data_IF_509649703313
#
_entry.id   IF_509649703313
#
_cell.length_a   1.000
_cell.length_b   1.000
_cell.length_c   1.000
_cell.angle_alpha   90.00
_cell.angle_beta   90.00
_cell.angle_gamma   90.00
#
_symmetry.space_group_name_H-M   'P 1'
#
loop_
_entity.id
_entity.type
_entity.pdbx_description
1 polymer ?
#
# COMPACT_ATOMS: atom_id res chain seq x y z
N UNK A 1 -24.08 -7.01 -26.90
CA UNK A 1 -23.93 -5.67 -26.19
C UNK A 1 -22.70 -6.39 -25.27
N UNK A 2 -21.43 -5.64 -25.75
CA UNK A 2 -20.23 -5.85 -24.37
C UNK A 2 -20.23 -4.75 -23.99
N UNK A 3 -20.19 -4.26 -22.92
CA UNK A 3 -20.03 -3.07 -21.67
C UNK A 3 -18.57 -3.13 -21.62
N UNK A 4 -17.90 -2.53 -22.36
CA UNK A 4 -16.57 -1.77 -21.82
C UNK A 4 -16.89 -1.28 -20.51
N UNK A 5 -16.37 -2.17 -19.41
CA UNK A 5 -15.88 -1.71 -18.55
C UNK A 5 -15.24 -0.96 -18.86
N UNK A 6 -15.29 0.99 -17.77
CA UNK A 6 -14.45 1.75 -18.10
C UNK A 6 -13.15 1.66 -16.87
N UNK A 7 -11.73 1.65 -17.35
CA UNK A 7 -10.02 1.03 -16.72
C UNK A 7 -10.47 1.83 -15.36
N UNK A 8 -10.22 0.76 -14.62
CA UNK A 8 -10.20 1.60 -13.00
C UNK A 8 -9.15 2.94 -12.71
N UNK A 9 -9.59 3.89 -13.01
CA UNK A 9 -8.97 5.01 -12.55
C UNK A 9 -7.40 4.99 -11.77
N UNK A 10 -6.90 4.70 -12.47
CA UNK A 10 -5.26 4.65 -11.52
C UNK A 10 -5.21 5.95 -10.92
N UNK A 11 -4.61 5.61 -9.38
CA UNK A 11 -4.22 6.54 -8.57
C UNK A 11 -3.16 7.45 -9.00
N UNK A 12 -3.24 8.82 -8.76
CA UNK A 12 -2.59 10.08 -8.98
C UNK A 12 -1.80 9.88 -7.70
N UNK A 13 0.23 10.57 -8.36
CA UNK A 13 0.59 11.05 -7.25
C UNK A 13 0.24 11.72 -6.02
N UNK A 14 -0.81 13.14 -6.63
CA UNK A 14 -1.19 14.09 -5.50
C UNK A 14 -2.56 13.25 -4.46
N UNK A 15 -3.04 12.33 -5.10
CA UNK A 15 -4.08 11.50 -4.67
C UNK A 15 -3.24 10.79 -3.41
N UNK A 16 -1.87 10.23 -3.97
CA UNK A 16 -1.22 8.83 -3.07
C UNK A 16 -0.89 10.31 -1.89
N UNK A 17 -0.14 10.99 -2.04
CA UNK A 17 0.26 12.06 -1.11
C UNK A 17 -0.97 12.17 0.10
N UNK A 18 -2.10 12.49 -0.92
CA UNK A 18 -3.29 12.66 0.52
C UNK A 18 -3.55 11.58 1.10
N UNK A 19 -3.55 10.43 0.31
CA UNK A 19 -3.89 9.17 1.36
C UNK A 19 -2.58 8.81 1.93
N UNK A 20 -1.37 9.04 2.05
CA UNK A 20 -0.12 8.63 2.98
C UNK A 20 -0.39 9.70 4.15
N UNK A 21 -0.76 10.95 3.93
CA UNK A 21 -0.93 12.03 4.66
C UNK A 21 -1.99 11.34 5.96
N UNK A 22 -3.23 11.22 5.22
CA UNK A 22 -4.06 10.23 6.54
C UNK A 22 -3.33 9.00 6.85
N UNK A 23 -2.57 8.34 6.01
CA UNK A 23 -2.04 6.99 7.02
C UNK A 23 -1.50 7.52 8.32
N UNK A 24 -0.52 8.54 8.22
CA UNK A 24 0.09 8.89 9.00
C UNK A 24 -0.56 9.79 10.26
N UNK A 25 -1.89 10.33 9.82
CA UNK A 25 -2.84 10.66 10.90
C UNK A 25 -3.46 9.87 12.18
N UNK A 26 -3.78 8.74 10.65
CA UNK A 26 -4.29 7.67 11.56
C UNK A 26 -3.52 6.71 12.54
N UNK A 27 -2.51 6.93 12.12
CA UNK A 27 -1.51 6.45 13.18
C UNK A 27 -1.01 7.37 14.66
N UNK A 28 -1.38 9.01 14.62
CA UNK A 28 -1.10 9.72 15.19
C UNK A 28 -2.50 9.90 16.46
N UNK A 29 -4.14 9.39 15.94
CA UNK A 29 -5.13 8.97 16.84
C UNK A 29 -5.13 8.36 18.10
N UNK A 30 -5.39 8.34 19.06
CA UNK A 30 -4.81 8.30 20.39
C UNK A 30 -4.86 6.93 20.65
N UNK A 31 -6.49 6.02 19.81
CA UNK A 31 -6.41 4.79 19.85
C UNK A 31 -5.43 3.84 19.32
N UNK A 32 -4.98 4.15 18.22
CA UNK A 32 -4.36 3.83 17.51
C UNK A 32 -2.91 3.86 17.78
N UNK A 33 -2.30 5.33 18.46
CA UNK A 33 -1.08 4.99 18.93
C UNK A 33 -1.28 4.51 20.57
N UNK A 34 -1.57 4.62 21.44
CA UNK A 34 -1.59 3.38 22.20
C UNK A 34 -1.75 1.88 21.58
N UNK A 35 -2.35 1.76 20.57
CA UNK A 35 -2.24 0.49 20.31
C UNK A 35 -1.02 -0.44 19.90
N UNK A 36 -0.15 0.55 19.20
CA UNK A 36 1.13 0.75 18.37
C UNK A 36 1.88 0.83 19.87
N UNK A 37 1.45 1.52 21.15
CA UNK A 37 2.94 1.46 22.39
C UNK A 37 2.33 -0.34 22.70
N UNK A 38 1.55 -0.49 22.50
CA UNK A 38 0.89 -1.68 23.69
C UNK A 38 1.87 -2.95 22.86
N UNK A 39 1.54 -2.71 21.36
CA UNK A 39 2.35 -3.76 20.97
C UNK A 39 3.93 -3.37 19.99
N UNK A 40 4.50 -2.26 21.07
CA UNK A 40 5.87 -2.25 20.84
C UNK A 40 6.39 -2.83 22.31
N UNK A 41 5.74 -2.04 23.56
CA UNK A 41 6.26 -2.94 24.82
C UNK A 41 6.20 -4.06 24.40
N UNK A 42 5.00 -5.16 24.04
CA UNK A 42 5.20 -6.51 23.98
C UNK A 42 6.17 -7.05 23.33
N UNK A 43 7.11 -6.58 21.90
CA UNK A 43 7.86 -6.73 21.33
C UNK A 43 9.26 -6.81 21.88
N UNK A 44 9.38 -5.72 22.96
CA UNK A 44 10.46 -5.64 23.85
C UNK A 44 11.86 -5.43 22.73
N UNK A 45 11.96 -4.97 21.64
CA UNK A 45 12.97 -4.74 21.09
C UNK A 45 13.35 -5.75 20.01
N UNK A 46 12.46 -6.69 20.59
CA UNK A 46 13.16 -8.14 19.83
C UNK A 46 12.48 -7.58 17.87
N UNK A 47 13.24 -7.69 17.11
CA UNK A 47 12.95 -7.30 16.00
C UNK A 47 11.91 -8.29 15.15
N UNK A 48 11.99 -9.34 15.39
CA UNK A 48 10.92 -10.47 15.19
C UNK A 48 10.04 -10.76 16.01
N UNK A 49 10.01 -10.04 16.91
CA UNK A 49 8.33 -9.96 17.73
C UNK A 49 7.60 -8.35 17.37
N UNK A 50 8.28 -7.48 16.57
CA UNK A 50 7.81 -6.10 16.47
C UNK A 50 7.19 -6.92 15.13
N UNK A 51 8.12 -7.53 14.02
CA UNK A 51 7.14 -8.03 12.52
C UNK A 51 6.17 -8.91 13.08
N UNK A 52 5.75 -9.29 14.41
CA UNK A 52 4.54 -10.36 14.72
C UNK A 52 3.71 -9.90 15.83
N UNK A 53 4.09 -8.70 16.47
CA UNK A 53 3.10 -7.72 17.02
C UNK A 53 3.01 -6.11 16.62
N UNK A 54 3.73 -5.55 16.11
CA UNK A 54 3.56 -4.65 15.36
C UNK A 54 3.21 -4.43 14.25
N UNK A 55 3.81 -5.02 13.18
CA UNK A 55 3.15 -4.78 11.83
C UNK A 55 1.92 -5.26 11.97
N UNK A 56 1.45 -6.41 12.36
CA UNK A 56 -0.22 -6.49 12.14
C UNK A 56 -1.05 -5.27 12.52
N UNK A 57 -0.75 -4.41 13.73
CA UNK A 57 -1.47 -3.31 14.18
C UNK A 57 -1.02 -2.12 13.09
N UNK A 58 -0.18 -1.85 12.43
CA UNK A 58 0.25 -1.12 12.06
C UNK A 58 -0.37 -1.45 9.97
N UNK A 59 -0.43 -2.09 9.74
CA UNK A 59 -1.31 -2.73 8.39
C UNK A 59 -2.29 -2.81 8.81
N UNK A 60 -2.94 -3.13 9.90
CA UNK A 60 -4.60 -2.80 9.72
C UNK A 60 -4.98 -0.83 10.19
N UNK A 61 -4.15 -0.20 11.29
CA UNK A 61 -4.35 1.04 10.70
C UNK A 61 -4.85 1.66 9.77
N UNK A 62 -3.31 1.42 8.59
CA UNK A 62 -3.41 1.48 7.64
C UNK A 62 -4.22 1.05 6.25
N UNK A 63 -4.74 -0.20 6.19
CA UNK A 63 -5.89 -0.73 5.79
C UNK A 63 -7.23 -0.03 6.06
N UNK A 64 -7.50 0.38 7.44
CA UNK A 64 -8.87 0.85 7.71
C UNK A 64 -8.98 2.56 6.79
N UNK A 65 -7.32 3.35 6.55
CA UNK A 65 -7.64 4.29 5.96
C UNK A 65 -7.72 4.00 4.18
N UNK A 66 -6.89 3.20 3.58
CA UNK A 66 -6.99 3.12 2.55
C UNK A 66 -7.97 2.17 1.73
N UNK A 67 -8.90 1.34 2.70
CA UNK A 67 -10.48 0.65 2.24
C UNK A 67 -10.93 2.41 1.56
N UNK A 68 -11.35 2.84 2.29
CA UNK A 68 -11.70 4.55 1.75
C UNK A 68 -11.73 4.91 0.24
N UNK A 69 -10.76 4.58 0.10
CA UNK A 69 -9.76 4.93 -1.27
C UNK A 69 -10.08 3.98 -2.25
N UNK A 70 -10.41 2.69 -2.07
CA UNK A 70 -10.77 1.65 -2.81
C UNK A 70 -9.29 0.34 -2.95
N UNK A 71 -8.56 0.69 -2.19
CA UNK A 71 -7.72 -0.68 -1.99
C UNK A 71 -8.22 -1.80 -1.13
N UNK A 72 -8.39 -2.95 -1.77
CA UNK A 72 -9.02 -4.27 -1.55
C UNK A 72 -7.45 -4.63 -0.55
N UNK A 73 -8.00 -5.51 0.59
CA UNK A 73 -6.95 -6.17 1.65
C UNK A 73 -6.47 -7.41 0.90
N UNK A 74 -7.05 -7.88 -0.11
CA UNK A 74 -6.68 -9.49 -0.76
C UNK A 74 -5.18 -9.16 -1.06
N UNK A 75 -4.07 -8.51 -0.45
CA UNK A 75 -2.77 -8.19 -1.73
C UNK A 75 -2.94 -8.49 -3.47
N UNK A 76 -4.25 -8.14 -3.86
CA UNK A 76 -4.97 -7.65 -5.06
C UNK A 76 -4.25 -5.83 -5.56
N UNK A 77 -3.44 -5.44 -4.75
CA UNK A 77 -2.87 -3.77 -4.49
C UNK A 77 -1.97 -3.63 -6.22
N UNK A 78 -2.54 -4.58 -6.82
CA UNK A 78 -1.09 -4.44 -8.55
C UNK A 78 -0.95 -4.94 -9.38
N UNK A 79 -2.55 -5.09 -10.19
CA UNK A 79 -2.60 -5.81 -11.62
C UNK A 79 -2.36 -4.68 -12.53
N UNK A 80 -2.15 -3.27 -11.83
CA UNK A 80 -1.34 -2.59 -13.07
C UNK A 80 -0.27 -1.46 -12.91
N UNK A 81 0.42 -1.41 -11.45
CA UNK A 81 1.21 -1.17 -11.22
C UNK A 81 2.89 -1.88 -11.74
N UNK A 82 2.50 -3.22 -12.28
CA UNK A 82 3.67 -3.99 -13.24
C UNK A 82 4.22 -3.88 -14.74
N UNK A 83 3.45 -3.28 -15.11
CA UNK A 83 2.97 -3.57 -16.57
C UNK A 83 4.17 -2.75 -17.56
N UNK A 84 4.98 -1.63 -16.69
CA UNK A 84 5.30 -0.49 -17.63
C UNK A 84 7.40 -1.09 -17.58
N UNK A 85 7.59 -1.70 -16.57
CA UNK A 85 8.97 -1.63 -16.53
C UNK A 85 9.49 -3.30 -17.25
N UNK A 86 9.43 -3.05 -18.71
CA UNK A 86 10.05 -4.02 -19.24
C UNK A 86 9.87 -3.80 -21.01
N UNK A 87 9.84 -2.96 -21.65
CA UNK A 87 9.94 -2.58 -23.13
C UNK A 87 10.82 -1.62 -23.49
N UNK A 88 12.04 -1.67 -23.27
CA UNK A 88 12.98 -0.94 -23.46
C UNK A 88 14.69 -1.09 -23.62
N UNK A 89 14.66 -1.98 -24.39
CA UNK A 89 15.85 -3.38 -25.66
C UNK A 89 15.72 -3.26 -26.83
N UNK A 90 16.17 -2.30 -27.31
CA UNK A 90 17.12 -2.79 -28.59
C UNK A 90 16.61 -3.41 -29.91
N UNK A 91 16.01 -2.14 -30.61
CA UNK A 91 16.12 -2.24 -32.22
C UNK A 91 17.69 -1.87 -32.25
N UNK A 92 18.40 -2.52 -32.28
CA UNK A 92 19.79 -2.50 -33.50
C UNK A 92 19.20 -3.19 -34.31
N UNK A 93 19.42 -2.44 -35.45
CA UNK A 93 19.61 -2.93 -37.24
C UNK A 93 20.62 -3.72 -37.62
N UNK A 94 20.73 -4.53 -38.03
CA UNK A 94 21.56 -5.83 -38.36
C UNK A 94 21.57 -6.81 -39.53
N UNK A 95 20.69 -6.61 -40.94
CA UNK A 95 20.49 -7.63 -41.49
C UNK A 95 21.87 -7.87 -42.34
N UNK A 96 21.98 -8.80 -43.39
CA UNK A 96 23.18 -8.97 -43.96
C UNK A 96 22.78 -8.72 -45.17
#
# INVERSE_FOLDING_TARGET
MASASAPPAALSAEQAKVVLAEVIQAFSAPENAVRMDEARDNACNDMGKMLQFVLPVATQIQQEVIKAYGFSCDGEGGSDAGRRVGSGEGAGSLDP
#
